data_IF_187736554524
#
_entry.id   IF_187736554524
#
_cell.length_a   1.000
_cell.length_b   1.000
_cell.length_c   1.000
_cell.angle_alpha   90.00
_cell.angle_beta   90.00
_cell.angle_gamma   90.00
#
_symmetry.space_group_name_H-M   'P 1'
#
loop_
_entity.id
_entity.type
_entity.pdbx_description
1 polymer ?
#
# COMPACT_ATOMS: atom_id res chain seq x y z
N UNK A 1 4.82 66.99 -44.92
CA UNK A 1 3.49 67.71 -45.11
C UNK A 1 2.52 66.62 -45.59
N UNK A 2 1.63 66.34 -44.89
CA UNK A 2 0.32 65.49 -45.60
C UNK A 2 0.37 64.52 -44.82
N UNK A 3 -0.55 63.92 -43.78
CA UNK A 3 -1.96 64.02 -43.48
C UNK A 3 -2.23 62.74 -43.63
N UNK A 4 -3.08 62.04 -42.96
CA UNK A 4 -3.69 60.52 -43.38
C UNK A 4 -3.93 59.79 -42.19
N UNK A 5 -3.94 60.01 -41.14
CA UNK A 5 -4.88 59.34 -40.38
C UNK A 5 -5.98 58.63 -40.55
N UNK A 6 -5.79 57.02 -40.85
CA UNK A 6 -7.03 56.31 -40.99
C UNK A 6 -7.17 54.81 -40.18
N UNK A 7 -7.83 55.06 -39.06
CA UNK A 7 -7.95 53.98 -37.82
C UNK A 7 -8.91 53.13 -38.56
N UNK A 8 -9.20 51.09 -38.69
CA UNK A 8 -10.08 50.62 -38.75
C UNK A 8 -9.35 49.30 -38.34
N UNK A 9 -10.75 49.00 -37.36
CA UNK A 9 -10.87 48.26 -36.27
C UNK A 9 -10.28 46.83 -36.56
N UNK A 10 -9.99 45.96 -35.63
CA UNK A 10 -10.13 45.12 -35.08
C UNK A 10 -10.63 44.22 -35.04
N UNK A 11 -10.53 42.31 -35.53
CA UNK A 11 -11.55 41.78 -35.15
C UNK A 11 -11.05 40.25 -34.97
N UNK A 12 -10.12 40.20 -33.83
CA UNK A 12 -9.45 38.61 -33.18
C UNK A 12 -10.74 37.94 -33.24
N UNK A 13 -11.24 37.15 -33.94
CA UNK A 13 -12.50 36.32 -33.57
C UNK A 13 -11.64 35.42 -32.06
N UNK A 14 -11.80 36.02 -31.02
CA UNK A 14 -11.39 35.02 -29.45
C UNK A 14 -12.73 33.89 -29.88
N UNK A 15 -13.14 32.55 -29.90
CA UNK A 15 -13.63 31.96 -29.67
C UNK A 15 -13.53 31.51 -28.66
N UNK A 16 -14.69 32.51 -27.75
CA UNK A 16 -15.27 32.31 -25.76
C UNK A 16 -15.54 31.12 -26.10
N UNK A 17 -15.10 29.50 -25.96
CA UNK A 17 -15.66 28.33 -26.17
C UNK A 17 -16.03 28.10 -24.43
N UNK A 18 -17.21 28.53 -23.84
CA UNK A 18 -17.90 28.53 -22.85
C UNK A 18 -17.99 26.87 -22.65
N UNK A 19 -16.91 26.33 -22.11
CA UNK A 19 -17.09 24.97 -21.77
C UNK A 19 -17.78 25.16 -20.60
N UNK A 20 -18.98 24.20 -20.32
CA UNK A 20 -19.76 24.18 -19.39
C UNK A 20 -18.81 23.52 -18.44
N UNK A 21 -18.80 23.93 -17.47
CA UNK A 21 -17.73 23.70 -15.98
C UNK A 21 -18.65 22.03 -16.03
N UNK A 22 -18.03 21.22 -15.65
CA UNK A 22 -17.93 19.73 -15.33
C UNK A 22 -19.17 20.36 -13.85
N UNK A 23 -20.12 19.62 -13.68
CA UNK A 23 -20.87 19.31 -12.45
C UNK A 23 -20.60 18.22 -12.02
N UNK A 24 -19.04 18.52 -11.38
CA UNK A 24 -18.17 16.87 -11.27
C UNK A 24 -18.34 17.55 -9.79
N UNK A 25 -19.02 16.62 -8.67
CA UNK A 25 -19.16 16.75 -7.00
C UNK A 25 -17.55 16.13 -7.08
N UNK A 26 -16.25 17.13 -7.07
CA UNK A 26 -14.84 16.77 -6.54
C UNK A 26 -15.25 16.16 -5.13
N UNK A 27 -15.43 15.03 -4.49
CA UNK A 27 -15.99 14.27 -3.71
C UNK A 27 -13.91 14.28 -3.21
N UNK A 28 -13.21 14.99 -2.40
CA UNK A 28 -12.70 15.29 -1.62
C UNK A 28 -12.68 14.12 -0.78
N UNK A 29 -12.59 12.76 -0.73
CA UNK A 29 -12.73 12.34 0.37
C UNK A 29 -11.19 12.07 0.98
N UNK A 30 -11.55 12.74 2.41
CA UNK A 30 -10.44 12.66 3.21
C UNK A 30 -10.14 11.19 4.13
N UNK A 31 -9.73 10.25 2.46
CA UNK A 31 -9.16 8.46 3.22
C UNK A 31 -8.13 9.11 4.03
N UNK A 32 -8.78 8.88 5.79
CA UNK A 32 -7.55 8.90 6.50
C UNK A 32 -7.00 7.72 6.31
N UNK A 33 -6.31 7.28 5.55
CA UNK A 33 -5.21 6.29 5.50
C UNK A 33 -4.51 5.85 6.87
N UNK A 34 -4.92 4.64 7.92
CA UNK A 34 -3.41 4.17 8.86
C UNK A 34 -2.62 3.39 7.81
N UNK A 35 -1.26 4.08 8.19
CA UNK A 35 0.02 3.18 7.93
C UNK A 35 0.38 2.27 8.71
N UNK A 36 0.79 1.56 8.87
CA UNK A 36 1.16 0.47 9.90
C UNK A 36 2.71 -0.06 9.26
N UNK A 37 3.68 -0.13 9.93
CA UNK A 37 5.43 -0.56 9.45
C UNK A 37 5.60 -1.70 10.50
N UNK A 38 5.06 -2.61 10.19
CA UNK A 38 5.82 -4.00 11.18
C UNK A 38 7.49 -4.19 11.14
N UNK A 39 7.96 -3.32 12.13
CA UNK A 39 9.61 -3.65 12.51
C UNK A 39 9.90 -5.17 12.69
N UNK A 40 11.19 -5.75 12.12
CA UNK A 40 11.34 -7.33 13.02
C UNK A 40 11.99 -6.92 14.06
N UNK A 41 12.07 -8.08 15.23
CA UNK A 41 12.44 -7.88 16.82
C UNK A 41 13.99 -8.03 16.40
N UNK A 42 14.24 -8.37 15.29
CA UNK A 42 15.45 -9.40 15.62
C UNK A 42 15.83 -10.14 16.46
N UNK A 43 17.10 -10.73 16.71
CA UNK A 43 17.91 -11.26 17.99
C UNK A 43 17.06 -12.69 18.55
N UNK A 44 17.24 -13.76 17.11
CA UNK A 44 16.58 -14.68 17.12
C UNK A 44 15.32 -15.21 17.59
N UNK A 45 14.59 -14.36 17.69
CA UNK A 45 13.18 -13.97 18.55
C UNK A 45 11.98 -14.17 17.08
N UNK A 46 11.10 -15.48 17.52
CA UNK A 46 9.53 -15.45 16.79
C UNK A 46 9.34 -13.87 16.94
N UNK A 47 8.90 -13.26 15.64
CA UNK A 47 7.91 -12.35 15.33
C UNK A 47 6.78 -12.03 15.21
N UNK A 48 6.12 -13.61 14.99
CA UNK A 48 4.71 -13.95 15.19
C UNK A 48 3.62 -13.36 15.82
N UNK A 49 4.10 -13.29 17.98
CA UNK A 49 2.97 -12.86 18.30
C UNK A 49 3.28 -10.89 18.24
N UNK A 50 4.16 -10.50 17.61
CA UNK A 50 4.57 -9.13 17.08
C UNK A 50 3.55 -9.12 16.18
N UNK A 51 3.26 -9.85 15.05
CA UNK A 51 3.05 -9.50 13.57
C UNK A 51 1.07 -9.72 14.05
N UNK A 52 0.78 -10.45 14.90
CA UNK A 52 -0.41 -10.39 15.07
C UNK A 52 -1.01 -9.49 15.88
N UNK A 53 0.00 -8.58 16.69
CA UNK A 53 -0.37 -7.60 17.60
C UNK A 53 -0.51 -6.37 16.37
N UNK A 54 0.27 -5.97 15.65
CA UNK A 54 -0.12 -5.63 14.25
C UNK A 54 -0.71 -5.33 14.03
N UNK A 55 -1.38 -6.90 13.44
CA UNK A 55 -2.74 -7.58 12.28
C UNK A 55 -3.34 -7.11 13.60
N UNK A 56 -3.63 -7.08 14.74
CA UNK A 56 -5.08 -6.65 15.64
C UNK A 56 -4.70 -4.87 16.10
N UNK A 57 -4.21 -4.31 15.57
CA UNK A 57 -3.94 -2.99 15.69
C UNK A 57 -4.31 -2.25 14.36
N UNK A 58 -4.08 -2.85 13.51
CA UNK A 58 -4.13 -2.33 12.21
C UNK A 58 -5.03 -2.77 11.21
N UNK A 59 -6.31 -3.60 12.11
CA UNK A 59 -6.70 -4.63 11.10
C UNK A 59 -8.20 -3.63 10.10
N UNK A 60 -8.34 -2.55 9.75
CA UNK A 60 -9.32 -2.16 9.26
C UNK A 60 -8.92 -0.23 9.10
N UNK A 61 -9.22 -0.57 7.52
CA UNK A 61 -8.85 0.89 7.02
C UNK A 61 -7.67 1.38 6.93
N UNK A 62 -6.39 0.53 6.62
CA UNK A 62 -5.09 0.15 6.52
C UNK A 62 -3.94 0.34 5.80
N UNK A 63 -2.48 0.33 5.71
CA UNK A 63 -1.91 -0.15 4.69
C UNK A 63 -0.95 -0.47 5.65
N UNK A 64 -0.67 -2.09 5.72
CA UNK A 64 0.49 -2.77 6.46
C UNK A 64 1.95 -3.31 5.87
N UNK A 65 2.79 -2.41 6.29
CA UNK A 65 3.84 -2.29 5.02
C UNK A 65 5.39 -3.28 5.68
N UNK A 66 5.75 -4.23 5.42
CA UNK A 66 6.99 -5.11 5.70
C UNK A 66 7.67 -4.75 5.19
N UNK A 67 9.23 -3.87 5.83
CA UNK A 67 10.15 -3.31 5.04
C UNK A 67 10.88 -3.75 4.42
N UNK A 68 11.59 -3.66 3.32
CA UNK A 68 12.59 -4.70 2.58
C UNK A 68 13.71 -5.03 3.22
N UNK A 69 14.32 -4.27 4.29
CA UNK A 69 15.45 -4.45 4.52
C UNK A 69 15.62 -5.41 5.78
N UNK A 70 14.32 -5.93 6.15
CA UNK A 70 13.47 -6.62 7.68
C UNK A 70 13.75 -7.96 7.10
N UNK A 71 13.51 -8.58 8.39
CA UNK A 71 14.10 -10.52 7.97
C UNK A 71 12.86 -10.86 9.41
N UNK A 72 11.93 -11.70 8.92
CA UNK A 72 10.97 -12.02 10.22
C UNK A 72 10.79 -13.21 9.97
N UNK A 73 11.28 -14.34 11.75
CA UNK A 73 11.35 -15.44 12.09
C UNK A 73 10.14 -15.81 12.23
N UNK A 74 9.10 -16.55 11.60
CA UNK A 74 8.06 -16.81 11.54
C UNK A 74 7.78 -18.63 11.89
N UNK A 75 7.70 -18.90 13.67
CA UNK A 75 7.95 -20.40 13.71
C UNK A 75 6.60 -20.65 14.05
N UNK A 76 5.56 -20.18 13.73
CA UNK A 76 4.01 -20.63 14.10
C UNK A 76 2.80 -20.18 13.32
N UNK A 77 1.68 -20.97 12.54
CA UNK A 77 0.81 -20.45 12.01
C UNK A 77 0.53 -18.68 12.24
N UNK A 78 0.14 -17.74 11.50
CA UNK A 78 -0.32 -16.93 12.10
C UNK A 78 -1.48 -16.97 11.67
N UNK A 79 -2.72 -16.61 12.38
CA UNK A 79 -4.16 -16.57 11.91
C UNK A 79 -4.88 -14.66 11.87
N UNK A 80 -5.09 -14.27 10.88
CA UNK A 80 -5.89 -12.97 11.26
C UNK A 80 -6.84 -12.38 10.48
N UNK A 81 -7.97 -11.82 11.06
CA UNK A 81 -8.87 -11.40 10.57
C UNK A 81 -8.96 -9.65 9.85
N UNK A 82 -8.88 -9.23 8.96
CA UNK A 82 -8.70 -7.75 8.13
C UNK A 82 -9.89 -7.60 7.39
N UNK A 83 -10.19 -6.22 7.43
CA UNK A 83 -11.07 -5.65 7.12
C UNK A 83 -11.10 -3.97 5.83
N UNK A 84 -10.53 -4.48 4.94
CA UNK A 84 -10.29 -3.48 4.14
C UNK A 84 -8.39 -2.98 4.37
N UNK A 85 -7.99 -3.84 4.39
CA UNK A 85 -6.14 -3.44 4.72
C UNK A 85 -5.70 -3.86 3.30
N UNK A 86 -4.95 -2.91 3.15
CA UNK A 86 -3.72 -3.64 2.10
C UNK A 86 -2.74 -3.87 2.69
N UNK A 87 -1.90 -4.96 2.13
CA UNK A 87 -0.42 -5.23 2.69
C UNK A 87 0.58 -5.70 1.66
N UNK A 88 2.01 -4.62 2.42
CA UNK A 88 2.52 -4.78 1.32
C UNK A 88 3.53 -5.10 1.79
N UNK A 89 4.12 -6.86 1.47
CA UNK A 89 5.11 -7.17 1.82
C UNK A 89 6.31 -7.19 1.11
N UNK A 90 7.50 -6.17 2.12
CA UNK A 90 8.90 -6.36 1.01
C UNK A 90 9.60 -7.37 1.58
N UNK A 91 9.79 -7.32 2.94
CA UNK A 91 10.74 -7.93 3.67
C UNK A 91 10.81 -9.52 3.69
N UNK A 92 11.60 -9.84 4.30
CA UNK A 92 12.20 -11.73 3.79
C UNK A 92 10.95 -12.70 5.06
N UNK A 93 10.46 -13.64 4.86
CA UNK A 93 10.11 -14.34 5.84
C UNK A 93 10.75 -15.84 5.86
N UNK A 94 11.90 -15.91 7.38
CA UNK A 94 12.09 -17.00 7.54
C UNK A 94 11.04 -18.32 8.35
N UNK A 95 10.93 -19.09 7.45
CA UNK A 95 10.31 -20.70 8.20
C UNK A 95 11.00 -21.71 8.74
N UNK A 96 10.51 -22.11 9.69
CA UNK A 96 11.53 -22.89 10.34
C UNK A 96 11.73 -23.74 8.85
N UNK A 97 12.69 -25.14 8.79
CA UNK A 97 12.98 -25.94 8.19
C UNK A 97 12.68 -26.96 8.54
N UNK A 98 11.37 -27.17 7.67
CA UNK A 98 10.02 -28.66 7.60
C UNK A 98 11.79 -29.46 7.25
N UNK A 99 11.78 -30.36 8.33
CA UNK A 99 12.65 -31.53 8.31
C UNK A 99 11.56 -32.65 7.90
N UNK A 100 10.99 -32.77 6.21
CA UNK A 100 10.53 -33.88 6.25
C UNK A 100 11.13 -35.30 6.82
N UNK A 101 10.73 -35.85 7.94
CA UNK A 101 11.02 -37.20 8.79
C UNK A 101 9.94 -37.97 7.83
N UNK A 102 11.42 -38.64 6.44
CA UNK A 102 10.93 -39.93 5.99
C UNK A 102 10.92 -41.09 7.05
N UNK A 103 10.33 -41.03 7.90
CA UNK A 103 10.12 -42.67 8.58
C UNK A 103 10.37 -43.24 7.85
N UNK A 104 11.69 -43.99 7.37
CA UNK A 104 11.52 -45.02 6.19
C UNK A 104 11.53 -46.35 7.97
N UNK A 105 10.06 -46.78 8.04
CA UNK A 105 9.86 -47.50 8.60
C UNK A 105 10.41 -49.67 8.22
N UNK A 106 11.42 -49.29 8.20
CA UNK A 106 12.48 -50.66 7.86
C UNK A 106 11.96 -51.93 8.89
N UNK A 107 11.44 -52.12 8.67
CA UNK A 107 10.46 -54.11 9.65
C UNK A 107 11.56 -54.70 8.99
N UNK A 108 12.56 -55.56 9.80
CA UNK A 108 13.29 -56.34 9.24
C UNK A 108 12.48 -57.68 10.65
N UNK A 109 11.74 -58.38 10.04
CA UNK A 109 11.39 -59.78 10.53
C UNK A 109 12.13 -60.80 9.68
#
# INVERSE_FOLDING_TARGET
>A
MRFGSFILALATASSTESSPAPDGLEVAERLIVMICTVLARGKERSDVDHIIKAFKECRKDAIIIFPEDQTYKIDKNILATLENVKIDWRGEWLLPKVEMLSKGSGRAE
#
